data_IF_950216477366
#
_entry.id   IF_950216477366
#
_cell.length_a   1.000
_cell.length_b   1.000
_cell.length_c   1.000
_cell.angle_alpha   90.00
_cell.angle_beta   90.00
_cell.angle_gamma   90.00
#
_symmetry.space_group_name_H-M   'P 1'
#
loop_
_entity.id
_entity.type
_entity.pdbx_description
1 polymer ?
#
# COMPACT_ATOMS: atom_id res chain seq x y z
N UNK A 1 -15.85 -3.86 7.88
CA UNK A 1 -15.99 -3.75 6.53
C UNK A 1 -16.69 -3.66 5.83
N UNK A 2 -18.18 -2.91 5.15
CA UNK A 2 -19.15 -3.70 4.47
C UNK A 2 -18.45 -2.84 2.85
N UNK A 3 -18.22 -3.85 1.92
CA UNK A 3 -17.66 -3.04 0.70
C UNK A 3 -18.75 -2.90 -0.28
N UNK A 4 -18.68 -1.19 -0.73
CA UNK A 4 -19.51 -0.94 -1.69
C UNK A 4 -18.85 -0.71 -3.07
N UNK A 5 -19.05 -0.52 -3.85
CA UNK A 5 -19.37 -0.40 -5.40
C UNK A 5 -17.79 -0.17 -6.08
N UNK A 6 -17.32 0.88 -4.75
CA UNK A 6 -15.65 0.99 -5.50
C UNK A 6 -15.24 -0.26 -5.46
N UNK A 7 -14.86 -0.90 -4.58
CA UNK A 7 -14.34 -2.71 -4.22
C UNK A 7 -14.84 -3.49 -5.25
N UNK A 8 -14.23 -4.01 -5.86
CA UNK A 8 -15.04 -5.16 -6.77
C UNK A 8 -15.15 -6.45 -6.05
N UNK A 9 -15.58 -7.21 -5.19
CA UNK A 9 -16.08 -8.21 -5.06
C UNK A 9 -15.13 -9.85 -5.31
N UNK A 10 -14.39 -9.53 -6.59
CA UNK A 10 -13.86 -10.39 -6.89
C UNK A 10 -12.14 -9.85 -6.39
N UNK A 11 -12.14 -8.98 -6.21
CA UNK A 11 -10.70 -8.29 -5.70
C UNK A 11 -10.46 -8.97 -4.20
N UNK A 12 -11.66 -9.11 -3.51
CA UNK A 12 -11.31 -9.33 -1.74
C UNK A 12 -10.81 -10.63 -1.37
N UNK A 13 -10.76 -11.86 -1.73
CA UNK A 13 -9.88 -13.33 -1.84
C UNK A 13 -8.31 -12.56 -1.75
N UNK A 14 -8.12 -11.96 -2.79
CA UNK A 14 -6.41 -11.61 -3.08
C UNK A 14 -6.40 -9.87 -1.78
N UNK A 15 -7.09 -9.47 -1.98
CA UNK A 15 -6.57 -8.44 -0.85
C UNK A 15 -6.59 -8.58 1.12
N UNK A 16 -7.52 -9.30 1.42
CA UNK A 16 -7.94 -10.01 2.50
C UNK A 16 -6.94 -11.48 2.59
N UNK A 17 -6.78 -12.03 1.75
CA UNK A 17 -5.60 -12.88 1.55
C UNK A 17 -4.16 -12.34 1.99
N UNK A 18 -4.00 -11.51 1.09
CA UNK A 18 -2.42 -9.98 1.28
C UNK A 18 -2.46 -9.88 3.14
N UNK A 19 -3.69 -9.14 3.34
CA UNK A 19 -3.04 -9.00 5.17
C UNK A 19 -3.44 -9.92 5.76
N UNK A 20 -4.11 -11.32 5.88
CA UNK A 20 -4.04 -12.16 6.54
C UNK A 20 -2.72 -12.94 7.03
N UNK A 21 -1.70 -13.22 5.95
CA UNK A 21 -1.08 -13.44 5.61
C UNK A 21 0.30 -12.83 6.28
N UNK A 22 -0.34 -11.22 5.87
CA UNK A 22 0.99 -9.95 6.20
C UNK A 22 1.00 -10.05 8.16
N UNK A 23 -0.17 -10.03 8.21
CA UNK A 23 -0.44 -10.08 10.14
C UNK A 23 -0.03 -11.54 10.81
N UNK A 24 0.06 -12.34 10.13
CA UNK A 24 0.44 -13.83 10.22
C UNK A 24 1.95 -14.23 10.49
N UNK A 25 2.37 -13.23 10.08
CA UNK A 25 4.16 -12.83 9.98
C UNK A 25 4.48 -11.86 11.08
N UNK A 26 3.28 -10.85 11.55
CA UNK A 26 3.53 -10.12 12.81
C UNK A 26 4.03 -8.70 12.10
N UNK A 27 3.94 -8.23 10.39
CA UNK A 27 3.38 -7.09 9.86
C UNK A 27 2.08 -6.32 10.57
N UNK A 28 2.50 -5.03 10.85
CA UNK A 28 1.25 -4.33 11.47
C UNK A 28 0.71 -3.97 10.10
N UNK A 29 -0.78 -4.80 9.93
CA UNK A 29 -1.89 -4.81 9.56
C UNK A 29 -2.72 -5.26 9.99
N UNK A 30 -3.62 -5.00 10.38
CA UNK A 30 -5.53 -5.47 10.95
C UNK A 30 -5.75 -6.99 10.24
N UNK A 31 -5.38 -8.00 10.95
CA UNK A 31 -5.66 -9.26 10.48
C UNK A 31 -7.04 -9.96 10.33
N UNK A 32 -7.83 -10.44 9.02
CA UNK A 32 -9.22 -10.36 8.69
C UNK A 32 -9.47 -11.65 9.63
N UNK A 33 -10.89 -11.61 10.23
CA UNK A 33 -11.04 -12.92 11.07
C UNK A 33 -12.19 -13.18 10.37
N UNK A 34 -11.91 -14.63 10.76
CA UNK A 34 -12.56 -15.74 9.96
C UNK A 34 -14.04 -16.44 10.80
N UNK A 35 -15.30 -16.70 10.05
CA UNK A 35 -16.08 -17.05 10.48
C UNK A 35 -16.06 -18.12 11.27
N UNK A 36 -17.30 -18.82 11.69
CA UNK A 36 -17.13 -20.23 11.99
C UNK A 36 -17.05 -21.50 11.35
N UNK A 37 -16.53 -21.18 9.78
CA UNK A 37 -16.90 -21.91 8.49
C UNK A 37 -15.35 -21.73 8.17
N UNK A 38 -14.12 -20.85 8.62
CA UNK A 38 -13.22 -20.50 8.46
C UNK A 38 -13.32 -19.34 7.05
N UNK A 39 -14.19 -18.93 6.91
CA UNK A 39 -14.44 -17.81 6.02
C UNK A 39 -14.34 -16.31 6.18
N UNK A 40 -13.45 -15.59 5.62
CA UNK A 40 -13.16 -14.44 5.94
C UNK A 40 -13.86 -13.37 5.23
N UNK A 41 -14.90 -13.49 4.34
CA UNK A 41 -15.62 -12.54 3.58
C UNK A 41 -16.93 -13.31 3.66
N UNK A 42 -17.63 -12.58 3.99
CA UNK A 42 -19.55 -13.19 4.56
C UNK A 42 -20.49 -11.93 3.72
N UNK A 43 -21.34 -11.98 4.04
CA UNK A 43 -22.47 -11.10 3.21
C UNK A 43 -23.41 -10.75 3.91
N UNK A 44 -23.33 -9.24 4.21
CA UNK A 44 -24.28 -8.44 4.49
C UNK A 44 -25.11 -7.43 4.12
N UNK A 45 -26.58 -7.63 3.88
CA UNK A 45 -27.59 -6.97 3.05
C UNK A 45 -27.13 -7.13 1.83
N UNK A 46 -26.76 -8.14 1.15
CA UNK A 46 -26.69 -8.55 -0.32
C UNK A 46 -24.95 -7.70 -0.93
N UNK A 47 -24.57 -7.41 0.30
CA UNK A 47 -22.88 -6.97 -0.34
C UNK A 47 -21.94 -7.76 0.50
N UNK A 48 -20.63 -7.49 -0.27
CA UNK A 48 -19.33 -8.81 0.64
C UNK A 48 -19.20 -7.48 1.90
N UNK A 49 -19.02 -8.65 2.56
CA UNK A 49 -18.55 -8.23 4.06
C UNK A 49 -17.05 -8.79 4.67
N UNK A 50 -16.92 -8.11 5.48
CA UNK A 50 -15.15 -8.93 6.29
C UNK A 50 -15.13 -7.97 7.59
N UNK A 51 -14.92 -8.57 8.85
CA UNK A 51 -14.22 -8.32 9.76
C UNK A 51 -13.29 -8.44 9.97
N UNK A 52 -12.23 -6.84 10.23
CA UNK A 52 -10.88 -7.10 10.70
C UNK A 52 -10.61 -6.56 11.80
N UNK A 53 -9.58 -7.22 12.60
CA UNK A 53 -9.11 -6.47 13.85
C UNK A 53 -9.22 -5.06 14.28
N UNK A 54 -9.80 -4.36 14.98
CA UNK A 54 -9.14 -3.11 15.30
C UNK A 54 -7.49 -2.75 15.68
N UNK A 55 -7.03 -2.04 14.70
CA UNK A 55 -5.53 -1.07 14.94
C UNK A 55 -5.76 -0.02 15.72
N UNK A 56 -4.65 -0.29 16.66
CA UNK A 56 -4.16 1.28 17.34
C UNK A 56 -3.68 2.07 16.32
N UNK A 57 -3.80 3.43 17.10
CA UNK A 57 -3.44 4.63 16.68
C UNK A 57 -4.31 5.48 15.64
N UNK A 58 -3.40 6.36 15.26
CA UNK A 58 -4.04 7.64 14.32
C UNK A 58 -3.03 8.04 13.16
N UNK A 59 -3.42 8.16 11.64
CA UNK A 59 -2.90 8.91 10.80
C UNK A 59 -2.96 10.54 11.52
N UNK A 60 -1.31 10.50 10.59
CA UNK A 60 -0.91 12.31 10.78
C UNK A 60 -1.26 12.98 9.97
N UNK A 61 -1.50 14.16 9.81
CA UNK A 61 -1.96 15.19 8.86
C UNK A 61 -0.74 15.92 8.32
N UNK A 62 0.30 15.96 9.48
CA UNK A 62 1.92 16.43 9.01
C UNK A 62 2.61 15.53 9.94
N UNK A 63 2.94 14.40 9.13
CA UNK A 63 4.33 13.47 9.60
C UNK A 63 5.27 14.14 9.49
N UNK A 64 6.22 13.97 10.48
CA UNK A 64 7.57 14.50 10.93
C UNK A 64 8.43 13.49 9.63
N UNK A 65 9.57 14.23 9.98
CA UNK A 65 10.73 13.31 8.85
C UNK A 65 11.09 11.90 9.37
N UNK A 66 11.17 11.76 10.77
CA UNK A 66 11.19 10.20 11.40
C UNK A 66 9.60 9.33 11.29
N UNK A 67 8.57 10.21 11.33
CA UNK A 67 7.84 9.41 10.83
C UNK A 67 7.61 8.81 9.40
N UNK A 68 8.11 9.53 8.43
CA UNK A 68 8.33 9.32 7.15
C UNK A 68 9.26 8.43 6.60
N UNK A 69 10.14 8.81 7.53
CA UNK A 69 11.32 7.10 7.68
C UNK A 69 10.81 5.78 8.21
N UNK A 70 9.69 6.01 8.99
CA UNK A 70 9.29 4.87 9.34
C UNK A 70 8.32 4.58 8.62
N UNK A 71 7.58 4.82 8.08
CA UNK A 71 6.63 4.35 6.71
C UNK A 71 7.24 3.99 5.46
N UNK A 72 8.02 4.55 5.56
CA UNK A 72 9.43 4.62 4.61
C UNK A 72 10.02 2.12 4.79
N UNK A 73 10.66 2.65 5.84
CA UNK A 73 10.84 1.38 6.55
C UNK A 73 9.68 0.11 6.24
N UNK A 74 8.42 0.64 6.94
CA UNK A 74 7.48 -0.82 6.97
C UNK A 74 6.67 -0.89 5.68
N UNK A 75 6.85 0.27 4.55
CA UNK A 75 6.71 -0.26 3.27
C UNK A 75 8.01 -0.93 2.40
N UNK A 76 8.93 -1.10 2.79
CA UNK A 76 9.76 -2.30 2.44
C UNK A 76 9.79 -3.51 3.16
N UNK A 77 9.36 -3.43 4.32
CA UNK A 77 8.94 -4.87 4.89
C UNK A 77 7.86 -5.39 4.13
N UNK A 78 6.65 -4.58 4.08
CA UNK A 78 5.82 -5.01 3.62
C UNK A 78 6.14 -5.68 1.73
N UNK A 79 7.08 -5.28 1.09
CA UNK A 79 7.50 -5.32 0.21
C UNK A 79 8.20 -7.46 -0.10
N UNK A 80 9.07 -7.50 0.91
CA UNK A 80 9.79 -8.06 1.25
C UNK A 80 8.52 -9.25 1.97
N UNK A 81 7.66 -9.15 2.99
CA UNK A 81 6.68 -10.04 3.86
C UNK A 81 5.85 -10.66 2.74
N UNK A 82 5.39 -9.55 1.65
CA UNK A 82 4.46 -10.32 0.69
C UNK A 82 5.54 -10.53 -0.61
N UNK A 83 6.56 -11.24 -0.71
CA UNK A 83 7.16 -11.53 -1.40
C UNK A 83 6.78 -13.29 -2.47
N UNK A 84 6.61 -13.76 -1.32
CA UNK A 84 6.65 -15.02 -1.64
C UNK A 84 4.43 -15.11 -1.35
N UNK A 85 3.89 -14.31 -1.30
CA UNK A 85 2.73 -14.35 -1.70
C UNK A 85 1.73 -15.23 -3.06
N UNK A 86 1.49 -15.96 -3.15
CA UNK A 86 1.09 -16.79 -4.40
C UNK A 86 -0.41 -16.03 -5.29
N UNK A 87 -0.87 -14.90 -4.20
CA UNK A 87 -2.01 -14.28 -5.10
C UNK A 87 -1.87 -13.54 -6.60
N UNK A 88 -2.84 -13.41 -6.92
CA UNK A 88 -2.54 -13.05 -8.44
C UNK A 88 -3.93 -11.70 -8.58
N UNK A 89 -3.18 -11.17 -8.93
CA UNK A 89 -4.05 -9.64 -9.04
C UNK A 89 -3.81 -8.44 -10.21
N UNK A 90 -4.24 -8.37 -11.39
CA UNK A 90 -3.49 -7.39 -12.10
C UNK A 90 -3.90 -5.97 -11.49
N UNK A 91 -3.21 -4.61 -11.49
CA UNK A 91 -3.25 -3.41 -10.79
C UNK A 91 -4.44 -2.83 -12.03
N UNK A 92 -5.50 -2.53 -11.20
CA UNK A 92 -7.11 -1.62 -11.85
C UNK A 92 -6.72 -0.34 -12.38
N UNK A 93 -5.89 0.46 -12.12
CA UNK A 93 -5.31 1.23 -12.32
C UNK A 93 -3.96 1.65 -13.09
N UNK A 94 -3.22 0.48 -13.24
CA UNK A 94 -1.86 0.02 -13.95
C UNK A 94 -1.88 0.93 -15.46
N UNK A 95 -1.21 0.36 -16.24
CA UNK A 95 -1.12 1.13 -17.46
C UNK A 95 -1.85 0.23 -18.66
N UNK A 96 -1.70 -1.02 -18.24
CA UNK A 96 -3.24 -1.77 -19.03
C UNK A 96 -4.62 -1.63 -18.84
N UNK A 97 -4.84 -0.67 -17.81
CA UNK A 97 -6.11 -0.23 -17.31
C UNK A 97 -6.35 1.35 -17.95
N UNK A 98 -5.42 1.84 -18.77
CA UNK A 98 -5.24 3.64 -18.45
C UNK A 98 -6.57 4.28 -19.98
N UNK A 99 -5.78 3.19 -21.17
CA UNK A 99 -6.55 3.39 -22.45
C UNK A 99 -7.89 3.47 -22.14
N UNK A 100 -8.52 2.46 -21.34
CA UNK A 100 -10.05 2.36 -20.79
C UNK A 100 -10.47 3.74 -20.24
N UNK A 101 -9.73 4.00 -18.73
CA UNK A 101 -10.04 4.99 -17.90
C UNK A 101 -10.39 6.12 -18.67
N UNK A 102 -8.93 6.07 -19.40
CA UNK A 102 -9.05 7.69 -20.37
C UNK A 102 -10.47 7.81 -21.18
N UNK A 103 -10.34 6.57 -21.98
CA UNK A 103 -11.59 6.59 -22.87
C UNK A 103 -13.17 6.69 -21.75
N UNK A 104 -13.02 6.12 -20.70
CA UNK A 104 -14.60 6.93 -20.03
C UNK A 104 -14.43 8.02 -19.65
N UNK A 105 -13.39 8.75 -19.44
CA UNK A 105 -13.43 10.52 -19.08
C UNK A 105 -13.88 10.97 -20.36
N UNK A 106 -13.22 10.55 -21.67
CA UNK A 106 -13.63 11.40 -22.24
C UNK A 106 -15.09 11.72 -22.85
N UNK A 107 -15.85 10.74 -22.05
CA UNK A 107 -17.39 10.46 -22.51
C UNK A 107 -17.95 11.96 -21.61
N UNK A 108 -17.23 12.42 -20.49
CA UNK A 108 -18.20 13.37 -20.07
C UNK A 108 -16.87 14.77 -19.98
N UNK A 109 -16.08 14.58 -20.24
CA UNK A 109 -14.45 16.19 -20.34
C UNK A 109 -15.05 16.26 -21.48
N UNK A 110 -15.04 18.02 -20.59
CA UNK A 110 -15.19 19.24 -21.38
C UNK A 110 -14.67 20.37 -21.57
N UNK A 111 -14.57 21.32 -22.05
CA UNK A 111 -13.56 22.45 -21.68
C UNK A 111 -12.00 22.38 -22.08
N UNK A 112 -11.80 23.01 -20.26
CA UNK A 112 -10.17 22.95 -20.17
C UNK A 112 -9.72 21.18 -19.43
N UNK A 113 -10.69 20.11 -19.04
CA UNK A 113 -10.48 18.79 -18.83
C UNK A 113 -10.69 18.51 -20.13
N UNK A 114 -11.05 18.65 -21.30
CA UNK A 114 -10.89 18.13 -22.41
C UNK A 114 -9.52 18.22 -22.82
N UNK A 115 -8.95 19.63 -23.03
CA UNK A 115 -7.59 19.89 -22.73
C UNK A 115 -6.30 18.91 -22.22
N UNK A 116 -7.02 18.77 -21.20
CA UNK A 116 -6.05 18.23 -19.84
C UNK A 116 -5.59 16.44 -20.35
N UNK A 117 -7.15 15.85 -20.44
CA UNK A 117 -6.88 14.65 -20.98
C UNK A 117 -6.58 14.23 -22.22
N UNK A 118 -6.14 15.08 -23.22
CA UNK A 118 -5.73 15.33 -24.65
C UNK A 118 -4.17 14.82 -24.29
N UNK A 119 -3.90 15.99 -23.41
CA UNK A 119 -2.48 15.73 -23.14
C UNK A 119 -1.90 14.64 -22.40
N UNK A 120 -2.74 13.97 -21.27
CA UNK A 120 -2.52 12.59 -20.89
C UNK A 120 -2.40 11.60 -22.05
N UNK A 121 -3.51 11.84 -22.40
CA UNK A 121 -3.76 10.49 -23.85
C UNK A 121 -2.50 10.51 -24.56
N UNK A 122 -1.77 11.74 -24.93
CA UNK A 122 -0.32 11.85 -25.53
C UNK A 122 0.65 11.58 -24.65
N UNK A 123 0.78 11.16 -23.58
CA UNK A 123 1.72 10.78 -22.83
C UNK A 123 1.78 9.27 -22.22
N UNK A 124 0.82 8.95 -22.13
CA UNK A 124 0.24 7.45 -21.54
C UNK A 124 1.06 6.57 -22.17
N UNK A 125 0.95 6.29 -23.59
CA UNK A 125 2.32 5.76 -24.23
C UNK A 125 4.21 5.51 -23.31
N UNK A 126 4.39 6.40 -23.40
CA UNK A 126 6.22 7.24 -22.80
C UNK A 126 5.89 6.63 -21.04
N UNK A 127 4.66 6.75 -20.57
CA UNK A 127 4.36 6.66 -19.16
C UNK A 127 4.85 4.94 -19.05
N UNK A 128 3.31 4.23 -19.59
CA UNK A 128 3.64 3.17 -19.77
C UNK A 128 5.04 1.86 -20.00
N UNK A 129 6.15 2.58 -20.71
CA UNK A 129 7.42 2.04 -21.43
C UNK A 129 8.40 1.42 -20.20
N UNK A 130 7.99 2.19 -18.91
CA UNK A 130 8.99 1.82 -17.63
C UNK A 130 8.39 -0.01 -17.22
N UNK A 131 6.98 -0.04 -17.48
CA UNK A 131 6.37 -1.28 -16.79
C UNK A 131 6.41 -2.59 -17.82
N UNK A 132 7.27 -2.26 -19.06
CA UNK A 132 7.97 -3.12 -20.09
C UNK A 132 9.13 -4.42 -19.44
N UNK A 133 9.90 -3.25 -19.33
CA UNK A 133 10.69 -3.17 -18.45
C UNK A 133 10.96 -4.96 -17.61
N UNK A 134 11.51 -5.58 -17.92
CA UNK A 134 11.53 -7.53 -17.24
C UNK A 134 12.10 -7.04 -15.94
N UNK A 135 13.33 -6.34 -15.94
CA UNK A 135 14.49 -6.02 -14.92
C UNK A 135 13.77 -5.16 -13.56
N UNK A 136 12.59 -4.84 -14.07
CA UNK A 136 12.33 -4.18 -12.96
C UNK A 136 11.49 -5.05 -11.94
N UNK A 137 11.99 -5.41 -10.28
CA UNK A 137 11.07 -5.69 -9.34
C UNK A 137 9.70 -6.34 -9.54
N UNK A 138 8.80 -7.48 -9.61
CA UNK A 138 7.70 -7.47 -8.91
C UNK A 138 6.86 -7.70 -7.87
N UNK A 139 6.17 -7.56 -7.23
CA UNK A 139 5.52 -8.44 -6.25
C UNK A 139 4.00 -7.59 -5.83
N UNK A 140 3.29 -8.49 -4.90
CA UNK A 140 2.59 -7.52 -3.76
C UNK A 140 2.95 -6.09 -3.20
N UNK A 141 1.92 -4.99 -3.91
CA UNK A 141 2.10 -3.80 -3.67
C UNK A 141 0.69 -3.10 -2.92
N UNK A 142 0.88 -2.40 -2.35
CA UNK A 142 -0.05 -1.46 -1.84
C UNK A 142 -0.78 -0.47 -2.65
N UNK A 143 -0.43 -0.04 -3.87
CA UNK A 143 -1.17 0.84 -4.56
C UNK A 143 -1.87 1.97 -3.62
N UNK A 144 -2.26 2.28 -2.49
CA UNK A 144 -2.04 3.60 -2.12
C UNK A 144 -1.74 3.38 -0.94
N UNK A 145 -0.64 4.09 -0.39
CA UNK A 145 0.42 3.82 0.61
C UNK A 145 0.57 5.69 0.80
N UNK A 146 -0.51 6.23 1.23
CA UNK A 146 -1.16 7.09 1.33
C UNK A 146 -0.70 7.49 3.41
N UNK A 147 -0.51 9.20 3.41
CA UNK A 147 -0.42 8.96 5.30
C UNK A 147 -1.71 8.63 5.97
N UNK A 148 -2.87 9.08 5.37
CA UNK A 148 -4.17 8.41 6.08
C UNK A 148 -4.41 7.07 6.32
N UNK A 149 -3.55 5.91 5.21
CA UNK A 149 -3.67 4.89 5.63
C UNK A 149 -2.18 4.34 6.05
N UNK A 150 -1.69 4.72 6.63
CA UNK A 150 -0.62 4.54 7.79
C UNK A 150 -0.66 5.13 9.14
N UNK A 151 -0.95 4.14 10.06
CA UNK A 151 -1.45 4.86 11.54
C UNK A 151 -0.12 4.48 12.51
N UNK A 152 -0.30 5.14 13.59
CA UNK A 152 1.13 5.85 14.18
C UNK A 152 0.17 5.34 16.12
N UNK A 153 1.02 4.78 16.35
CA UNK A 153 0.74 3.94 17.87
C UNK A 153 1.90 4.39 18.78
N UNK A 154 1.49 5.64 20.11
CA UNK A 154 2.20 5.62 21.35
C UNK A 154 2.29 4.16 22.26
N UNK A 155 2.94 3.65 22.37
CA UNK A 155 3.42 2.78 23.39
C UNK A 155 3.25 3.05 24.91
N UNK A 156 3.51 2.96 25.81
CA UNK A 156 3.28 2.81 27.20
C UNK A 156 4.69 3.30 27.75
N UNK A 157 5.44 3.14 26.86
CA UNK A 157 7.01 4.01 27.48
C UNK A 157 7.00 5.38 26.52
N UNK A 158 6.71 6.15 25.91
CA UNK A 158 5.96 7.31 24.79
C UNK A 158 6.74 7.14 22.99
N UNK A 159 7.04 6.01 23.22
CA UNK A 159 7.65 5.97 21.73
C UNK A 159 6.56 6.05 20.10
N UNK A 160 6.92 6.97 19.83
CA UNK A 160 5.33 6.74 18.71
C UNK A 160 6.37 5.45 17.28
N UNK A 161 5.62 4.98 16.82
CA UNK A 161 6.16 4.07 15.97
C UNK A 161 5.01 3.54 14.81
N UNK A 162 4.65 3.52 13.64
CA UNK A 162 3.75 3.03 12.86
C UNK A 162 2.93 1.53 14.08
N UNK A 163 1.93 1.94 14.16
CA UNK A 163 0.91 1.00 14.99
C UNK A 163 0.58 -0.06 13.69
N UNK A 164 0.13 0.57 12.59
CA UNK A 164 -0.81 -0.24 11.26
C UNK A 164 -0.89 0.05 9.84
N UNK A 165 -0.91 -0.32 8.66
CA UNK A 165 -1.19 -0.22 7.66
C UNK A 165 -2.10 -0.41 7.02
N UNK A 166 -3.38 0.40 6.56
CA UNK A 166 -4.54 -0.21 6.64
C UNK A 166 -5.05 -0.31 4.93
N UNK A 167 -6.10 -0.15 4.71
CA UNK A 167 -6.99 -0.02 2.90
C UNK A 167 -6.36 -1.03 2.60
N UNK A 168 -5.96 -2.15 2.17
CA UNK A 168 -5.11 -2.95 1.46
C UNK A 168 -6.36 -3.16 -0.45
N UNK A 169 -7.40 -2.29 -0.08
CA UNK A 169 -7.98 -2.52 -1.62
C UNK A 169 -7.78 -2.24 -2.98
N UNK A 170 -6.56 -1.36 -3.16
CA UNK A 170 -5.88 -1.39 -4.28
C UNK A 170 -5.11 -2.55 -4.71
N UNK A 171 -4.52 -2.89 -3.44
CA UNK A 171 -3.60 -3.73 -3.20
C UNK A 171 -3.52 -4.93 -4.59
N UNK A 172 -2.24 -4.82 -5.02
CA UNK A 172 -1.99 -5.87 -6.17
C UNK A 172 -1.19 -6.07 -6.69
N UNK A 173 -0.60 -7.38 -7.70
CA UNK A 173 0.95 -7.55 -8.08
C UNK A 173 1.70 -6.73 -9.25
N UNK A 174 2.53 -5.48 -8.98
CA UNK A 174 2.92 -4.99 -9.95
C UNK A 174 4.33 -4.65 -9.57
N UNK A 175 4.92 -3.24 -10.35
CA UNK A 175 6.36 -2.90 -10.24
C UNK A 175 6.47 -2.34 -8.84
N UNK A 176 7.65 -3.01 -7.93
CA UNK A 176 7.24 -2.82 -6.70
C UNK A 176 7.76 -0.98 -6.60
N UNK A 177 8.37 -0.50 -7.62
CA UNK A 177 9.13 0.73 -7.67
C UNK A 177 7.55 1.77 -7.85
N UNK A 178 6.56 1.09 -8.12
CA UNK A 178 5.26 1.91 -8.27
C UNK A 178 4.66 2.38 -6.81
N UNK A 179 4.64 1.75 -6.14
CA UNK A 179 4.06 1.51 -4.93
C UNK A 179 5.32 2.98 -3.89
N UNK A 180 6.83 2.75 -4.10
CA UNK A 180 7.65 3.86 -3.95
C UNK A 180 7.24 5.06 -4.50
N UNK A 181 6.84 4.95 -5.69
CA UNK A 181 6.51 6.48 -6.15
C UNK A 181 5.12 7.04 -5.95
N UNK A 182 3.96 6.12 -5.35
CA UNK A 182 2.85 6.76 -4.47
C UNK A 182 3.59 7.38 -3.56
N UNK A 183 4.39 6.50 -2.96
CA UNK A 183 4.87 7.45 -1.43
C UNK A 183 5.43 8.15 -1.44
N UNK A 184 6.37 7.99 -2.37
CA UNK A 184 7.24 9.19 -2.64
C UNK A 184 6.25 10.70 -3.04
N UNK A 185 5.14 10.59 -3.95
CA UNK A 185 4.17 11.75 -3.96
C UNK A 185 3.26 11.81 -2.92
N UNK A 186 2.58 10.88 -2.00
CA UNK A 186 1.82 11.44 -1.06
C UNK A 186 2.40 11.87 0.14
N UNK A 187 3.68 11.36 0.70
CA UNK A 187 4.50 11.87 1.12
C UNK A 187 5.69 12.97 1.11
N UNK A 188 5.52 13.44 -0.05
CA UNK A 188 6.85 14.81 -0.47
C UNK A 188 6.07 15.78 -0.19
N UNK A 189 5.16 16.21 -0.26
CA UNK A 189 4.47 17.21 0.17
C UNK A 189 3.92 18.21 1.18
N UNK A 190 4.07 19.08 1.59
CA UNK A 190 3.40 20.02 2.92
C UNK A 190 2.24 19.95 2.35
N UNK A 191 1.38 20.31 3.74
CA UNK A 191 -0.54 20.69 3.20
C UNK A 191 -0.90 21.56 2.22
N UNK A 192 -0.21 22.34 2.01
CA UNK A 192 0.33 23.83 0.84
C UNK A 192 0.61 22.71 -0.28
N UNK A 193 0.98 21.78 -0.59
CA UNK A 193 1.58 21.42 -1.64
C UNK A 193 2.97 21.58 -2.06
N UNK A 194 3.74 22.07 -1.24
CA UNK A 194 5.12 22.78 -1.59
C UNK A 194 5.81 21.30 -1.26
N UNK A 195 7.14 21.14 -2.16
CA UNK A 195 8.03 19.60 -1.79
C UNK A 195 8.76 19.65 -0.45
N UNK A 196 8.76 19.17 -0.16
CA UNK A 196 9.39 18.65 1.43
C UNK A 196 10.90 17.55 0.76
N UNK A 197 11.46 18.13 0.63
CA UNK A 197 12.95 17.47 -0.22
C UNK A 197 13.73 16.64 0.23
N UNK A 198 13.44 17.00 2.32
CA UNK A 198 14.11 16.01 3.19
C UNK A 198 13.18 15.15 3.45
N UNK A 199 12.26 14.90 3.03
CA UNK A 199 11.34 13.76 3.36
C UNK A 199 11.63 12.73 2.37
N UNK A 200 11.60 12.87 1.20
CA UNK A 200 12.18 11.76 -0.16
C UNK A 200 13.69 10.99 0.42
N UNK A 201 14.43 12.05 0.89
CA UNK A 201 15.94 11.29 1.10
C UNK A 201 15.82 10.15 2.38
N UNK A 202 15.00 10.27 3.43
CA UNK A 202 14.84 9.24 4.47
C UNK A 202 14.08 7.62 4.04
N UNK A 203 12.86 8.06 3.50
CA UNK A 203 12.33 7.18 2.48
C UNK A 203 13.02 6.23 1.45
N UNK A 204 13.68 6.97 0.92
CA UNK A 204 14.79 6.28 -0.12
C UNK A 204 15.53 5.24 0.50
N UNK A 205 16.41 6.25 1.41
CA UNK A 205 17.85 5.82 2.01
C UNK A 205 16.78 4.07 3.01
N UNK A 206 15.64 3.96 3.62
CA UNK A 206 15.07 3.35 4.35
C UNK A 206 14.79 2.41 3.16
N UNK A 207 14.01 2.24 2.30
CA UNK A 207 13.42 1.27 1.15
C UNK A 207 15.12 0.37 -0.42
N UNK A 208 15.79 1.44 -0.04
CA UNK A 208 17.59 1.14 -0.57
C UNK A 208 18.05 0.06 0.16
N UNK A 209 17.63 0.16 1.58
CA UNK A 209 18.44 -0.77 3.04
C UNK A 209 17.80 -2.09 2.70
N UNK A 210 16.65 -1.92 2.61
CA UNK A 210 15.20 -3.33 2.24
C UNK A 210 15.45 -3.84 1.19
N UNK A 211 15.29 -3.06 0.56
CA UNK A 211 15.36 -3.61 -0.93
C UNK A 211 15.80 -5.05 -1.07
N UNK A 212 15.69 -6.29 -1.83
CA UNK A 212 15.55 -7.43 -2.04
C UNK A 212 17.17 -7.87 -2.51
N UNK A 213 17.88 -6.64 -3.17
CA UNK A 213 18.92 -6.79 -3.62
C UNK A 213 20.40 -7.29 -3.00
N UNK A 214 20.27 -8.01 -1.46
CA UNK A 214 21.14 -8.45 -0.59
C UNK A 214 20.92 -9.82 -0.89
N UNK A 215 21.77 -10.61 -0.76
CA UNK A 215 21.76 -12.33 -0.66
C UNK A 215 20.77 -12.83 0.33
N UNK A 216 19.72 -13.69 0.13
CA UNK A 216 18.70 -14.70 1.17
C UNK A 216 19.66 -14.58 3.07
N UNK A 217 20.82 -14.85 2.58
CA UNK A 217 21.74 -14.91 4.64
C UNK A 217 21.82 -13.39 5.47
N UNK A 218 21.31 -12.22 4.36
CA UNK A 218 21.19 -11.17 5.56
C UNK A 218 20.02 -10.40 5.27
N UNK A 219 19.30 -11.37 6.17
CA UNK A 219 17.60 -11.14 6.76
C UNK A 219 17.63 -10.20 7.69
N UNK A 220 17.55 -8.93 7.48
CA UNK A 220 17.52 -7.75 8.49
C UNK A 220 16.35 -7.30 9.78
N UNK A 221 16.73 -7.62 10.50
CA UNK A 221 15.89 -7.58 12.24
C UNK A 221 13.99 -8.19 11.86
N UNK A 222 14.64 -9.30 12.19
CA UNK A 222 12.95 -10.23 12.66
C UNK A 222 12.77 -9.51 13.98
N UNK A 223 13.19 -8.96 14.44
CA UNK A 223 13.51 -8.41 15.87
C UNK A 223 12.21 -7.18 16.03
N UNK A 224 11.59 -6.85 14.71
CA UNK A 224 10.45 -5.82 15.05
C UNK A 224 8.96 -6.98 15.58
N UNK A 225 8.91 -7.80 15.41
CA UNK A 225 7.57 -9.11 15.56
C UNK A 225 7.88 -9.51 17.04
N UNK A 226 9.38 -9.34 17.39
CA UNK A 226 10.00 -10.16 18.75
C UNK A 226 9.63 -9.07 19.71
N UNK A 227 9.38 -7.93 19.40
CA UNK A 227 9.66 -6.90 20.21
C UNK A 227 8.09 -6.14 20.82
N UNK A 228 6.69 -6.93 19.74
CA UNK A 228 5.61 -7.14 20.27
C UNK A 228 5.33 -8.14 21.52
N UNK A 229 5.92 -9.48 21.33
CA UNK A 229 5.44 -10.68 21.46
C UNK A 229 5.77 -10.74 23.29
N UNK A 230 7.04 -9.63 23.60
CA UNK A 230 7.55 -9.12 24.60
C UNK A 230 6.73 -8.63 25.64
N UNK A 231 5.59 -7.82 25.02
CA UNK A 231 4.78 -6.83 25.64
C UNK A 231 3.32 -7.62 26.12
N UNK A 232 3.36 -8.35 26.50
CA UNK A 232 1.80 -9.15 26.93
C UNK A 232 1.85 -9.31 28.33
N UNK A 233 1.09 -9.21 29.28
CA UNK A 233 1.68 -9.86 30.49
C UNK A 233 1.20 -11.07 30.67
#
# INVERSE_FOLDING_TARGET
TLFEGRTEASALPFCLGLTGRLAAQGFPTPAPVADLHGQVIGRLNDRAAAIVEWTPGAWKRQPTDKDQYRAGQVLALLHLDAADYGGVRENPVGPRAWADLAACCDTVAAGEDRRMLEQMQRLLPDLARPWSDPSLPRGPIHADYFPDNVLFATNEHGATDVGGVIDFYFACVDVLAYDLAIALSAWGFDVEGRPMPRLCAPSRRAMSRCAPCRAPSERPCRNWARRRRCASP
#
